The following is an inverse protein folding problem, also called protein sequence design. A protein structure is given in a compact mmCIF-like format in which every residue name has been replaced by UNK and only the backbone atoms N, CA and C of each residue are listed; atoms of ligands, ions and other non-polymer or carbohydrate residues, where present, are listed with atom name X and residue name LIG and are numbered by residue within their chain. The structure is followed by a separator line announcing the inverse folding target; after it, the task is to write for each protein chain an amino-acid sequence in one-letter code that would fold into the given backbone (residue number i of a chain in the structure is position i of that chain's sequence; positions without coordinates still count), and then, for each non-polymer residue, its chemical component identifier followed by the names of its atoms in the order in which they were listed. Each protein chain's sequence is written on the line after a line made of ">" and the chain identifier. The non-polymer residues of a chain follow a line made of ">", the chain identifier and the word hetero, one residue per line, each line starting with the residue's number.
data_IF_147387996730
#
_entry.id   IF_147387996730
#
_cell.length_a   1.000
_cell.length_b   1.000
_cell.length_c   1.000
_cell.angle_alpha   90.00
_cell.angle_beta   90.00
_cell.angle_gamma   90.00
#
_symmetry.space_group_name_H-M   'P 1'
#
loop_
_entity.id
_entity.type
_entity.pdbx_description
1 polymer ?
#
# COMPACT_ATOMS: atom_id res chain seq x y z
N UNK A 1 77.25 -17.90 24.12
CA UNK A 1 75.89 -16.22 24.04
C UNK A 1 75.45 -16.49 23.02
N UNK A 2 74.19 -16.55 22.62
CA UNK A 2 72.75 -16.21 21.35
C UNK A 2 71.96 -16.07 22.28
N UNK A 3 71.40 -14.49 22.71
CA UNK A 3 70.16 -14.64 22.64
C UNK A 3 68.69 -14.51 22.01
N UNK A 4 68.00 -15.33 21.74
CA UNK A 4 67.04 -15.45 20.90
C UNK A 4 65.75 -14.00 21.22
N UNK A 5 65.39 -13.35 20.97
CA UNK A 5 64.42 -12.49 20.86
C UNK A 5 62.93 -12.32 20.39
N UNK A 6 62.38 -13.05 20.85
CA UNK A 6 60.77 -13.86 20.32
C UNK A 6 59.94 -12.53 20.47
N UNK A 7 59.74 -11.79 19.45
CA UNK A 7 58.89 -10.71 18.87
C UNK A 7 57.30 -11.49 18.53
N UNK A 8 57.00 -11.20 20.01
CA UNK A 8 55.09 -11.71 19.82
C UNK A 8 54.47 -10.67 19.23
N UNK A 9 54.11 -11.10 17.69
CA UNK A 9 52.94 -9.86 16.72
C UNK A 9 51.76 -10.49 17.84
N UNK A 10 51.08 -9.58 18.09
CA UNK A 10 49.40 -9.10 18.46
C UNK A 10 48.80 -9.41 17.45
N UNK A 11 48.46 -10.00 16.82
CA UNK A 11 47.41 -9.49 15.69
C UNK A 11 45.76 -9.17 16.31
N UNK A 12 45.55 -8.13 16.07
CA UNK A 12 43.99 -7.37 16.82
C UNK A 12 43.45 -7.58 15.82
N UNK A 13 42.17 -8.51 16.40
CA UNK A 13 40.93 -9.03 15.53
C UNK A 13 40.29 -8.06 15.11
N UNK A 14 40.17 -6.93 14.53
CA UNK A 14 39.14 -5.92 14.93
C UNK A 14 37.40 -6.59 14.35
N UNK A 15 36.82 -6.89 14.86
CA UNK A 15 35.43 -7.33 14.56
C UNK A 15 34.57 -6.32 13.86
N UNK A 16 34.22 -6.14 12.61
CA UNK A 16 33.49 -5.28 12.19
C UNK A 16 32.14 -5.59 12.31
N UNK A 17 31.84 -4.80 13.20
CA UNK A 17 30.01 -5.17 13.52
C UNK A 17 29.43 -4.15 12.64
N UNK A 18 28.63 -5.41 11.53
CA UNK A 18 27.84 -4.69 10.62
C UNK A 18 26.60 -4.29 10.93
N UNK A 19 26.37 -2.63 10.84
CA UNK A 19 25.09 -2.32 11.60
C UNK A 19 23.66 -3.28 10.76
N UNK A 20 23.02 -4.39 11.24
CA UNK A 20 21.48 -4.76 10.90
C UNK A 20 20.83 -3.28 11.03
N UNK A 21 20.74 -3.21 9.32
CA UNK A 21 19.64 -2.11 9.26
C UNK A 21 18.23 -3.22 9.64
N UNK A 22 17.27 -2.96 10.29
CA UNK A 22 16.43 -3.25 10.56
C UNK A 22 14.99 -2.50 9.69
N UNK A 23 14.91 -3.57 8.19
CA UNK A 23 13.69 -2.56 7.69
C UNK A 23 12.41 -2.31 8.49
N UNK A 24 12.21 -0.92 8.76
CA UNK A 24 11.01 -0.36 9.36
C UNK A 24 10.13 -1.08 8.74
N UNK A 25 8.82 -1.00 9.41
CA UNK A 25 7.67 -1.26 8.36
C UNK A 25 7.24 0.15 7.79
N UNK A 26 6.65 -0.32 6.61
CA UNK A 26 5.98 1.13 5.88
C UNK A 26 5.54 1.83 6.66
N UNK A 27 5.68 2.73 7.28
CA UNK A 27 4.84 4.16 8.21
C UNK A 27 3.36 4.35 7.53
N UNK A 28 2.25 4.53 7.75
CA UNK A 28 0.65 5.13 7.12
C UNK A 28 1.08 6.39 6.61
N UNK A 29 1.22 6.82 5.15
CA UNK A 29 1.74 8.09 4.53
C UNK A 29 0.52 8.96 5.54
N UNK A 30 1.00 10.07 6.16
CA UNK A 30 0.04 10.92 6.85
C UNK A 30 -1.09 11.90 5.48
N UNK A 31 -2.05 12.13 5.62
CA UNK A 31 -3.08 12.83 4.81
C UNK A 31 -4.00 13.17 5.79
N UNK A 32 -4.32 14.80 4.71
CA UNK A 32 -5.41 15.53 5.50
C UNK A 32 -6.66 14.76 4.75
N UNK A 33 -7.96 15.36 5.84
CA UNK A 33 -9.55 15.06 4.56
C UNK A 33 -9.98 16.59 4.50
N UNK A 34 -10.79 17.05 3.29
CA UNK A 34 -10.68 17.77 3.32
C UNK A 34 -12.64 17.64 2.22
N UNK A 35 -13.41 17.90 3.26
CA UNK A 35 -14.65 17.10 2.59
C UNK A 35 -14.39 16.03 2.82
N UNK A 36 -15.63 15.01 1.33
CA UNK A 36 -15.18 14.08 0.92
C UNK A 36 -14.04 12.91 0.40
N UNK A 37 -12.99 14.03 0.16
CA UNK A 37 -11.98 13.65 -0.63
C UNK A 37 -10.18 14.06 0.60
N UNK A 38 -9.12 13.19 -0.38
CA UNK A 38 -7.79 13.53 -0.05
C UNK A 38 -7.10 13.89 -1.14
N UNK A 39 -7.48 15.46 -1.21
CA UNK A 39 -7.05 16.38 -2.24
C UNK A 39 -5.58 16.11 -2.95
N UNK A 40 -4.63 15.70 -2.05
CA UNK A 40 -2.91 15.55 -1.91
C UNK A 40 -2.92 14.22 -2.22
N UNK A 41 -2.13 13.76 -3.12
CA UNK A 41 -1.39 12.58 -2.96
C UNK A 41 -0.84 12.65 -1.74
N UNK A 42 -0.92 11.28 -1.56
CA UNK A 42 0.24 10.52 -0.43
C UNK A 42 1.13 10.39 -0.54
N UNK A 43 2.12 11.24 0.41
CA UNK A 43 3.68 11.42 0.42
C UNK A 43 4.06 12.11 -0.77
N UNK A 44 2.84 12.93 -1.78
CA UNK A 44 3.45 13.68 -3.04
C UNK A 44 3.66 12.67 -4.20
N UNK A 45 3.19 11.44 -3.98
CA UNK A 45 3.94 10.52 -4.91
C UNK A 45 2.95 10.39 -6.02
N UNK A 46 3.26 10.09 -7.64
CA UNK A 46 2.65 9.72 -8.45
C UNK A 46 2.42 8.29 -9.15
N UNK A 47 0.98 8.21 -8.94
CA UNK A 47 0.67 6.85 -9.47
C UNK A 47 1.01 6.62 -11.18
N UNK A 48 1.15 5.20 -11.31
CA UNK A 48 1.30 4.58 -12.54
C UNK A 48 -0.26 3.66 -12.60
N UNK A 49 -0.81 3.65 -13.55
CA UNK A 49 -2.54 3.23 -13.78
C UNK A 49 -1.75 1.36 -14.47
N UNK A 50 -0.53 1.15 -15.56
CA UNK A 50 -0.48 0.28 -15.35
C UNK A 50 0.16 -0.44 -13.98
N UNK A 51 0.71 -0.40 -12.99
CA UNK A 51 1.00 -0.93 -11.88
C UNK A 51 -0.34 -1.01 -10.91
N UNK A 52 -1.41 -0.04 -11.02
CA UNK A 52 -2.60 0.17 -10.65
C UNK A 52 -3.98 -1.13 -10.91
N UNK A 53 -3.56 -1.12 -12.30
CA UNK A 53 -4.22 -2.67 -13.13
C UNK A 53 -3.56 -3.59 -12.84
N UNK A 54 -2.12 -3.89 -12.13
CA UNK A 54 -1.68 -5.14 -11.60
C UNK A 54 -2.34 -5.30 -10.37
N UNK A 55 -2.49 -4.20 -9.26
CA UNK A 55 -2.92 -4.19 -8.37
C UNK A 55 -4.47 -4.31 -8.22
N UNK A 56 -5.44 -4.02 -8.49
CA UNK A 56 -6.59 -3.84 -9.04
C UNK A 56 -7.01 -5.68 -9.35
N UNK A 57 -6.54 -6.22 -10.20
CA UNK A 57 -6.60 -7.89 -10.71
C UNK A 57 -6.00 -8.97 -9.86
N UNK A 58 -5.19 -8.42 -8.59
CA UNK A 58 -4.69 -9.17 -7.80
C UNK A 58 -5.73 -9.54 -6.39
N UNK A 59 -5.79 -10.88 -6.21
CA UNK A 59 -6.87 -11.24 -5.48
C UNK A 59 -5.98 -11.75 -4.46
N UNK A 60 -4.95 -10.96 -4.12
CA UNK A 60 -4.26 -11.20 -2.85
C UNK A 60 -4.04 -9.96 -2.09
N UNK A 61 -3.31 -8.54 -3.21
CA UNK A 61 -3.18 -7.90 -2.48
C UNK A 61 -4.34 -6.89 -2.97
N UNK A 62 -4.70 -6.50 -4.07
CA UNK A 62 -5.63 -5.55 -4.11
C UNK A 62 -7.25 -5.78 -3.79
N UNK A 63 -7.35 -7.21 -3.99
CA UNK A 63 -8.99 -7.71 -3.96
C UNK A 63 -10.12 -7.11 -3.84
N UNK A 64 -9.75 -6.00 -4.97
CA UNK A 64 -11.00 -5.49 -5.66
C UNK A 64 -11.86 -6.31 -5.97
N UNK A 65 -11.47 -7.06 -7.28
CA UNK A 65 -12.45 -7.87 -7.76
C UNK A 65 -12.74 -9.06 -6.89
N UNK A 66 -13.08 -9.24 -6.06
CA UNK A 66 -13.55 -9.84 -5.18
C UNK A 66 -15.15 -9.37 -4.71
N UNK A 67 -15.29 -7.96 -4.90
CA UNK A 67 -16.67 -7.37 -4.76
C UNK A 67 -16.93 -6.69 -6.21
N UNK A 68 -15.88 -5.88 -6.65
CA UNK A 68 -16.60 -4.96 -7.82
C UNK A 68 -16.12 -5.68 -9.37
N UNK A 69 -17.42 -5.93 -10.02
CA UNK A 69 -17.12 -5.97 -11.47
C UNK A 69 -16.33 -4.64 -12.09
N UNK A 70 -15.89 -5.22 -13.27
CA UNK A 70 -15.33 -3.90 -14.12
C UNK A 70 -14.80 -4.31 -15.55
N UNK A 71 -14.11 -3.44 -15.99
CA UNK A 71 -13.12 -3.91 -17.32
C UNK A 71 -12.07 -3.86 -17.46
N UNK A 72 -12.27 -5.56 -16.51
CA UNK A 72 -10.71 -6.29 -16.70
C UNK A 72 -10.89 -7.54 -17.21
N UNK A 73 -10.93 -7.98 -18.28
CA UNK A 73 -11.21 -8.83 -18.86
C UNK A 73 -10.27 -10.33 -18.41
N UNK A 74 -8.96 -9.79 -18.35
CA UNK A 74 -8.40 -10.72 -17.43
C UNK A 74 -8.56 -11.70 -16.18
N UNK A 75 -9.18 -11.03 -15.40
CA UNK A 75 -10.38 -11.95 -14.32
C UNK A 75 -11.80 -11.92 -14.68
N UNK A 76 -11.99 -13.34 -14.78
CA UNK A 76 -13.11 -13.51 -15.40
C UNK A 76 -14.09 -13.70 -14.56
N UNK A 77 -14.16 -14.47 -13.12
CA UNK A 77 -14.92 -14.30 -11.66
C UNK A 77 -14.44 -12.86 -11.03
N UNK A 78 -15.40 -11.84 -11.38
CA UNK A 78 -15.53 -10.48 -10.66
C UNK A 78 -16.39 -11.19 -9.84
N UNK A 79 -16.80 -9.99 -8.70
CA UNK A 79 -17.92 -10.27 -7.63
C UNK A 79 -18.60 -8.84 -8.12
N UNK A 80 -19.53 -9.22 -7.60
CA UNK A 80 -20.94 -8.06 -7.44
C UNK A 80 -21.79 -7.59 -6.36
N UNK A 81 -20.98 -7.63 -5.29
CA UNK A 81 -21.27 -7.22 -3.57
C UNK A 81 -21.09 -5.64 -3.59
N UNK A 82 -20.28 -4.95 -4.47
CA UNK A 82 -20.22 -3.21 -4.59
C UNK A 82 -20.40 -2.88 -6.03
N UNK A 83 -20.50 -1.57 -6.13
CA UNK A 83 -20.97 -0.89 -7.59
C UNK A 83 -19.27 -1.28 -8.52
N UNK A 84 -20.14 -1.07 -10.11
CA UNK A 84 -19.13 -1.47 -10.89
C UNK A 84 -17.83 -0.45 -11.11
N UNK A 85 -16.65 -0.81 -11.31
CA UNK A 85 -15.43 -0.05 -11.33
C UNK A 85 -15.94 0.96 -13.20
N UNK A 86 -16.50 0.36 -14.04
CA UNK A 86 -16.59 0.99 -15.48
C UNK A 86 -17.21 2.45 -15.03
N UNK A 87 -16.59 3.73 -15.81
CA UNK A 87 -16.56 4.32 -15.70
C UNK A 87 -16.53 5.47 -14.19
N UNK A 88 -15.85 4.47 -13.42
CA UNK A 88 -15.86 5.40 -11.93
C UNK A 88 -15.29 6.98 -11.84
N UNK A 89 -14.03 7.11 -12.76
CA UNK A 89 -13.48 8.19 -13.29
C UNK A 89 -14.18 9.30 -13.84
N UNK A 90 -15.46 8.91 -14.07
CA UNK A 90 -16.44 9.83 -14.45
C UNK A 90 -17.54 10.31 -13.60
N UNK A 91 -17.21 9.85 -12.39
CA UNK A 91 -17.96 9.77 -11.59
C UNK A 91 -17.25 10.31 -9.99
N UNK A 92 -16.07 10.18 -9.68
CA UNK A 92 -15.31 10.79 -9.00
C UNK A 92 -13.87 11.27 -9.66
N UNK A 93 -13.82 12.39 -8.71
CA UNK A 93 -12.36 12.94 -9.32
C UNK A 93 -11.51 11.90 -8.10
N UNK A 94 -9.92 12.47 -8.37
CA UNK A 94 -8.89 11.77 -7.88
C UNK A 94 -8.62 11.55 -6.65
N UNK A 95 -8.58 12.67 -5.66
CA UNK A 95 -9.16 12.84 -4.03
C UNK A 95 -10.22 12.29 -3.60
N UNK A 96 -11.27 11.99 -4.59
CA UNK A 96 -11.97 11.36 -3.87
C UNK A 96 -12.08 9.54 -3.80
N UNK A 97 -11.90 9.41 -4.75
CA UNK A 97 -11.38 7.90 -5.49
C UNK A 97 -10.53 7.84 -4.13
N UNK A 98 -9.12 8.49 -3.42
CA UNK A 98 -8.10 8.38 -2.64
C UNK A 98 -8.65 8.00 -1.52
N UNK A 99 -9.81 8.97 -1.29
CA UNK A 99 -10.31 8.62 0.36
C UNK A 99 -11.02 7.58 0.59
N UNK A 100 -11.62 6.87 -0.94
CA UNK A 100 -12.60 5.72 -0.56
C UNK A 100 -11.31 4.41 -0.48
N UNK A 101 -10.33 4.68 -1.32
CA UNK A 101 -9.13 3.69 -0.94
C UNK A 101 -8.69 3.38 0.62
N UNK A 102 -7.93 4.35 1.07
CA UNK A 102 -7.81 4.97 2.09
C UNK A 102 -8.29 4.92 3.46
N UNK A 103 -9.21 5.32 3.38
CA UNK A 103 -10.60 5.00 4.58
C UNK A 103 -11.95 5.07 4.13
N UNK A 104 -12.69 4.24 3.37
CA UNK A 104 -13.86 4.09 3.16
C UNK A 104 -14.65 4.45 4.08
N UNK A 105 -14.61 4.34 5.32
CA UNK A 105 -15.62 4.21 5.92
C UNK A 105 -15.69 6.09 6.76
N UNK A 106 -14.95 6.39 6.05
CA UNK A 106 -15.40 8.17 5.95
C UNK A 106 -16.58 8.40 5.22
N UNK A 107 -16.63 7.74 4.36
CA UNK A 107 -17.52 8.23 3.07
C UNK A 107 -18.60 7.35 3.77
N UNK A 108 -18.43 6.43 4.12
CA UNK A 108 -20.00 5.29 4.26
C UNK A 108 -19.38 4.83 5.22
N UNK A 109 -19.89 4.86 6.96
CA UNK A 109 -19.37 3.78 8.09
C UNK A 109 -20.07 2.55 7.77
N UNK A 110 -21.09 1.75 7.28
CA UNK A 110 -21.27 1.06 7.21
C UNK A 110 -20.70 -0.14 6.11
N UNK A 111 -19.89 0.59 5.40
CA UNK A 111 -19.08 -0.41 4.51
C UNK A 111 -18.58 -1.47 4.77
N UNK A 112 -18.13 -2.49 3.94
CA UNK A 112 -17.20 -3.62 3.89
C UNK A 112 -16.26 -3.65 2.94
N UNK A 113 -16.16 -2.23 2.51
CA UNK A 113 -14.98 -1.98 1.73
C UNK A 113 -13.68 -2.15 3.06
N UNK A 114 -12.36 -2.55 2.67
CA UNK A 114 -11.73 -2.38 3.82
C UNK A 114 -11.21 -0.88 3.67
N UNK A 115 -10.42 -0.67 4.64
CA UNK A 115 -9.58 1.21 4.72
C UNK A 115 -7.81 0.10 4.42
N UNK A 116 -7.78 0.41 3.05
CA UNK A 116 -6.58 -0.26 2.60
C UNK A 116 -5.18 0.75 3.10
N UNK A 117 -5.39 1.57 3.61
CA UNK A 117 -4.30 2.75 3.98
C UNK A 117 -4.28 2.85 5.20
N UNK A 118 -4.61 2.26 6.24
CA UNK A 118 -4.89 3.00 7.47
C UNK A 118 -5.14 1.55 8.27
N UNK A 119 -4.18 1.66 10.14
CA UNK A 119 -3.58 0.72 10.70
C UNK A 119 -4.61 0.59 11.75
N UNK A 120 -4.99 1.53 12.36
CA UNK A 120 -5.78 1.86 13.41
C UNK A 120 -7.69 1.78 13.31
N UNK A 121 -7.94 1.37 14.49
CA UNK A 121 -9.14 0.63 14.57
C UNK A 121 -9.47 -0.73 13.85
N UNK A 122 -8.43 -1.88 13.60
CA UNK A 122 -8.55 -2.86 13.10
C UNK A 122 -8.52 -3.16 14.10
N UNK A 123 -9.78 -4.82 14.03
CA UNK A 123 -10.09 -5.91 15.00
C UNK A 123 -9.57 -7.35 14.40
N UNK A 124 -9.33 -8.35 15.12
CA UNK A 124 -8.91 -9.47 14.71
C UNK A 124 -7.77 -9.62 13.40
N UNK A 125 -6.60 -8.50 13.81
CA UNK A 125 -5.54 -8.82 12.37
C UNK A 125 -4.84 -9.51 12.73
N UNK A 126 -4.51 -10.57 11.34
CA UNK A 126 -3.40 -11.56 11.58
C UNK A 126 -2.36 -11.50 12.11
N UNK A 127 -0.89 -11.54 12.48
CA UNK A 127 -0.08 -11.06 13.33
C UNK A 127 0.96 -10.66 12.32
N UNK A 128 1.29 -11.20 10.92
CA UNK A 128 1.59 -10.48 9.62
C UNK A 128 1.54 -9.47 8.97
N UNK A 129 -0.03 -8.81 9.38
CA UNK A 129 -0.68 -7.84 8.88
C UNK A 129 -0.45 -6.70 10.08
N UNK A 130 -0.19 -7.26 11.55
CA UNK A 130 -0.33 -6.03 12.51
C UNK A 130 0.40 -5.06 11.71
N UNK A 131 -0.07 -3.67 12.83
CA UNK A 131 0.92 -2.68 12.29
C UNK A 131 1.25 -1.98 10.69
N UNK A 132 0.66 -2.97 9.59
CA UNK A 132 0.53 -2.65 8.64
C UNK A 132 -0.43 -2.11 7.69
N UNK A 133 -0.13 -1.29 6.39
CA UNK A 133 -1.41 -1.25 5.96
C UNK A 133 -1.74 -2.20 4.61
N UNK A 134 -2.61 -2.71 4.32
CA UNK A 134 -2.96 -3.52 3.20
C UNK A 134 -2.40 -3.35 1.66
N UNK A 135 -2.39 -1.53 1.73
CA UNK A 135 -1.19 -0.62 0.36
C UNK A 135 -1.05 0.05 1.18
N UNK A 136 0.35 -0.08 -0.13
CA UNK A 136 1.39 1.15 0.89
C UNK A 136 0.64 2.61 -0.07
N UNK A 137 1.36 3.60 0.11
CA UNK A 137 0.96 4.67 -0.35
C UNK A 137 1.02 5.08 -1.80
N UNK A 138 2.27 4.26 -1.92
CA UNK A 138 2.69 4.02 -3.80
C UNK A 138 1.58 2.92 -4.51
N UNK A 139 1.20 2.00 -3.96
CA UNK A 139 -0.04 1.37 -4.23
C UNK A 139 -1.42 1.92 -4.58
N UNK A 140 -1.66 2.48 -2.80
CA UNK A 140 -2.88 3.50 -3.40
C UNK A 140 -2.89 4.83 -4.19
N UNK A 141 -1.68 5.61 -5.05
CA UNK A 141 -1.87 6.32 -6.01
C UNK A 141 -2.08 5.45 -7.05
N UNK A 142 -1.41 4.34 -7.19
CA UNK A 142 -0.77 3.77 -8.66
C UNK A 142 -2.75 3.00 -8.86
N UNK A 143 -3.58 2.53 -7.85
CA UNK A 143 -4.70 2.30 -8.02
C UNK A 143 -5.70 3.96 -8.41
N UNK A 144 -5.15 5.15 -7.47
CA UNK A 144 -6.25 6.05 -7.93
C UNK A 144 -5.67 6.64 -9.61
N UNK A 145 -4.72 6.09 -9.67
CA UNK A 145 -4.38 6.38 -11.57
C UNK A 145 -5.23 5.60 -12.53
N UNK A 146 -4.93 4.19 -12.07
CA UNK A 146 -5.93 3.66 -12.62
C UNK A 146 -7.33 3.81 -12.99
N UNK A 147 -8.08 3.94 -11.67
CA UNK A 147 -9.48 3.85 -11.53
C UNK A 147 -9.74 5.48 -12.61
N UNK A 148 -8.98 6.71 -12.37
CA UNK A 148 -8.98 8.09 -12.54
C UNK A 148 -9.48 8.02 -14.53
N UNK A 149 -8.61 6.97 -14.77
CA UNK A 149 -8.75 6.73 -16.10
C UNK A 149 -10.00 5.55 -16.88
N UNK A 150 -10.52 5.24 -15.68
CA UNK A 150 -12.14 4.40 -15.97
C UNK A 150 -13.01 5.32 -16.23
N UNK A 151 -13.18 5.53 -17.69
CA UNK A 151 -14.34 6.50 -17.83
C UNK A 151 -15.64 6.08 -18.89
N UNK A 152 -15.56 5.03 -19.52
CA UNK A 152 -16.39 4.44 -20.28
C UNK A 152 -17.31 3.87 -19.88
#
# INVERSE_FOLDING_TARGET
>A
MLTSSVRRILFALCAATLPTAYAQAPAVAPYAVTGAAIVAPLGGLTGDALRGRAIVVDRQVGMCLLCHPGPFPEERFQGNLAPDLASIGRRLDAGQLRLRIVDSRRVNPETTMPAYHRIDGRMRVAPAWSGRPLLTAQQVEDVVALLATLRD
#
